data_IF_339363068855
#
_entry.id   IF_339363068855
#
_cell.length_a   1.000
_cell.length_b   1.000
_cell.length_c   1.000
_cell.angle_alpha   90.00
_cell.angle_beta   90.00
_cell.angle_gamma   90.00
#
_symmetry.space_group_name_H-M   'P 1'
#
loop_
_entity.id
_entity.type
_entity.pdbx_description
1 polymer ?
#
# COMPACT_ATOMS: atom_id res chain seq x y z
N UNK A 1 -30.11 -39.82 -31.57
CA UNK A 1 -27.92 -40.07 -31.33
C UNK A 1 -28.47 -39.78 -29.79
N UNK A 2 -28.21 -39.75 -28.97
CA UNK A 2 -28.11 -39.47 -27.27
C UNK A 2 -26.51 -39.65 -26.96
N UNK A 3 -25.93 -38.90 -26.54
CA UNK A 3 -24.90 -38.55 -25.93
C UNK A 3 -24.96 -38.70 -24.68
N UNK A 4 -24.56 -39.45 -23.81
CA UNK A 4 -24.49 -39.67 -22.43
C UNK A 4 -23.28 -39.40 -21.69
N UNK A 5 -22.68 -38.46 -21.36
CA UNK A 5 -21.47 -38.59 -20.68
C UNK A 5 -21.26 -38.79 -18.83
N UNK A 6 -20.82 -40.02 -18.34
CA UNK A 6 -20.94 -40.70 -16.86
C UNK A 6 -20.26 -39.37 -16.22
N UNK A 7 -20.67 -38.82 -15.18
CA UNK A 7 -20.10 -38.48 -13.98
C UNK A 7 -18.79 -38.95 -13.42
N UNK A 8 -17.82 -38.65 -13.06
CA UNK A 8 -16.70 -39.03 -12.41
C UNK A 8 -16.62 -38.25 -11.08
N UNK A 9 -16.76 -38.85 -10.08
CA UNK A 9 -16.34 -38.68 -8.37
C UNK A 9 -15.37 -39.39 -8.53
N UNK A 10 -14.23 -38.11 -7.76
CA UNK A 10 -13.22 -38.48 -6.39
C UNK A 10 -12.46 -37.64 -5.64
N UNK A 11 -12.85 -37.13 -4.67
CA UNK A 11 -12.13 -37.36 -3.62
C UNK A 11 -10.87 -36.62 -3.26
N UNK A 12 -11.34 -35.69 -2.60
CA UNK A 12 -11.02 -35.15 -0.99
C UNK A 12 -9.64 -35.34 -1.01
N UNK A 13 -9.14 -34.64 -0.75
CA UNK A 13 -7.54 -34.41 -0.10
C UNK A 13 -7.16 -33.36 1.06
N UNK A 14 -8.14 -33.51 1.87
CA UNK A 14 -7.70 -32.27 3.38
C UNK A 14 -6.53 -32.68 4.30
N UNK A 15 -5.20 -31.98 3.95
CA UNK A 15 -4.22 -32.03 4.92
C UNK A 15 -4.17 -30.69 5.81
N UNK A 16 -4.26 -31.01 7.13
CA UNK A 16 -4.19 -30.17 8.11
C UNK A 16 -2.60 -30.88 8.87
N UNK A 17 -1.95 -29.59 8.47
CA UNK A 17 -0.67 -29.73 9.22
C UNK A 17 -0.92 -28.47 10.66
N UNK A 18 -1.60 -29.17 12.00
CA UNK A 18 -1.37 -28.73 12.98
C UNK A 18 -0.02 -29.05 13.46
N UNK A 19 0.96 -28.42 14.10
CA UNK A 19 1.87 -27.96 15.38
C UNK A 19 2.34 -27.03 15.85
N UNK A 20 1.70 -26.63 16.56
CA UNK A 20 1.94 -25.62 17.71
C UNK A 20 3.35 -26.28 18.36
N UNK A 21 4.79 -25.65 19.09
CA UNK A 21 5.33 -26.04 19.97
C UNK A 21 5.66 -24.48 20.37
N UNK A 22 5.20 -24.81 21.80
CA UNK A 22 6.22 -23.72 22.83
C UNK A 22 6.45 -24.46 23.60
N UNK A 23 7.70 -24.12 23.98
CA UNK A 23 8.34 -24.26 25.00
C UNK A 23 9.02 -22.96 25.45
N UNK A 24 8.21 -22.85 27.18
CA UNK A 24 9.18 -21.90 28.42
C UNK A 24 9.70 -22.64 28.62
N UNK A 25 10.49 -22.05 30.19
CA UNK A 25 11.11 -20.87 30.07
C UNK A 25 12.53 -21.19 30.40
N UNK A 26 13.66 -20.14 31.01
CA UNK A 26 14.47 -20.15 32.31
C UNK A 26 14.57 -18.95 32.99
N UNK A 27 15.10 -18.91 34.29
CA UNK A 27 14.73 -18.41 35.49
C UNK A 27 16.32 -17.53 36.00
N UNK A 28 16.26 -16.39 35.93
CA UNK A 28 16.22 -15.01 36.98
C UNK A 28 18.44 -15.48 37.22
N UNK A 29 18.41 -13.66 37.03
CA UNK A 29 19.31 -13.62 38.26
C UNK A 29 19.85 -12.43 38.54
N UNK A 30 19.70 -11.60 39.52
CA UNK A 30 19.18 -10.24 40.41
C UNK A 30 21.09 -9.43 40.09
N UNK A 31 20.76 -7.97 39.86
CA UNK A 31 20.70 -7.13 40.96
C UNK A 31 21.01 -5.92 40.65
N UNK A 32 20.24 -4.22 40.24
CA UNK A 32 20.12 -3.02 41.12
C UNK A 32 21.93 -2.45 40.76
N UNK A 33 21.84 -1.19 40.68
CA UNK A 33 21.07 0.48 40.84
C UNK A 33 21.62 1.05 40.45
N UNK A 34 21.23 2.68 39.67
CA UNK A 34 20.48 3.76 40.72
C UNK A 34 19.68 4.80 40.06
N UNK A 35 18.43 5.00 40.47
CA UNK A 35 17.60 6.32 39.71
C UNK A 35 18.30 7.96 39.83
N UNK A 36 17.45 9.03 39.62
CA UNK A 36 16.70 9.33 39.96
C UNK A 36 15.57 9.29 39.30
N UNK A 37 14.54 9.62 40.06
CA UNK A 37 13.02 9.73 40.19
C UNK A 37 13.19 11.81 40.13
N UNK A 38 12.63 12.05 39.11
CA UNK A 38 11.66 13.03 39.99
C UNK A 38 10.25 13.46 38.65
N UNK A 39 9.05 12.98 39.52
CA UNK A 39 8.03 13.04 39.10
C UNK A 39 7.48 13.81 37.99
N UNK A 40 6.08 14.00 37.52
CA UNK A 40 4.93 13.93 36.91
C UNK A 40 4.08 13.12 36.54
N UNK A 41 3.58 12.84 37.40
CA UNK A 41 2.22 12.14 36.93
C UNK A 41 1.14 12.87 36.33
N UNK A 42 0.85 11.76 35.17
CA UNK A 42 -0.26 12.26 34.71
C UNK A 42 -0.85 11.23 34.43
N UNK A 43 -1.81 10.77 34.41
CA UNK A 43 -2.82 9.26 33.91
C UNK A 43 -3.16 9.70 32.40
N UNK A 44 -2.97 9.23 31.59
CA UNK A 44 -3.45 9.04 30.57
C UNK A 44 -3.13 7.20 29.80
N UNK A 45 -4.41 6.76 30.04
CA UNK A 45 -4.97 5.29 29.57
C UNK A 45 -3.99 4.71 28.67
N UNK A 46 -3.53 3.62 28.65
CA UNK A 46 -2.81 2.80 27.82
C UNK A 46 -3.54 2.17 26.67
N UNK A 47 -3.79 2.87 25.87
CA UNK A 47 -3.69 1.94 24.69
C UNK A 47 -2.70 2.33 23.91
N UNK A 48 -2.38 0.95 23.33
CA UNK A 48 -1.46 0.49 22.37
C UNK A 48 -1.32 1.66 21.09
N UNK A 49 -0.69 2.90 21.44
CA UNK A 49 -0.33 3.69 20.05
C UNK A 49 0.01 2.99 19.28
N UNK A 50 -0.46 2.38 17.96
CA UNK A 50 -0.05 1.44 17.03
C UNK A 50 0.80 2.22 15.96
N UNK A 51 2.01 2.45 16.17
CA UNK A 51 2.83 3.28 15.47
C UNK A 51 2.96 2.62 14.35
N UNK A 52 1.89 3.12 13.38
CA UNK A 52 1.77 2.79 12.25
C UNK A 52 3.00 3.34 11.11
N UNK A 53 3.84 1.94 10.85
CA UNK A 53 4.94 2.02 9.89
C UNK A 53 4.62 2.78 8.69
N UNK A 54 4.74 4.38 8.38
CA UNK A 54 4.66 4.79 7.61
C UNK A 54 5.33 3.84 5.91
N UNK A 55 4.49 3.62 5.00
CA UNK A 55 5.27 3.14 3.78
C UNK A 55 5.04 4.15 2.58
N UNK A 56 6.63 4.44 1.74
CA UNK A 56 6.73 5.20 0.88
C UNK A 56 7.35 4.38 -0.06
N UNK A 57 6.90 4.35 -1.62
CA UNK A 57 7.68 3.67 -3.00
C UNK A 57 7.89 4.63 -3.68
N UNK A 58 8.73 5.24 -4.26
CA UNK A 58 9.08 5.75 -5.37
C UNK A 58 9.02 4.27 -6.50
N UNK A 59 8.38 4.39 -7.33
CA UNK A 59 7.68 3.34 -8.41
C UNK A 59 7.40 4.58 -9.70
N UNK A 60 8.30 3.58 -10.56
CA UNK A 60 8.16 3.81 -12.30
C UNK A 60 6.85 2.37 -12.71
N UNK A 61 5.82 2.91 -13.09
CA UNK A 61 4.56 2.47 -13.41
C UNK A 61 4.00 2.50 -14.85
N UNK A 62 3.91 1.42 -15.36
CA UNK A 62 3.16 1.23 -16.69
C UNK A 62 1.67 1.43 -16.56
N UNK A 63 1.13 2.56 -17.30
CA UNK A 63 -0.55 2.70 -17.32
C UNK A 63 -0.83 1.41 -17.92
N UNK A 64 -2.32 0.82 -17.35
CA UNK A 64 -2.62 -0.28 -17.80
C UNK A 64 -4.00 0.09 -18.51
N UNK A 65 -4.84 1.08 -17.30
CA UNK A 65 -6.04 1.60 -17.36
C UNK A 65 -6.23 2.89 -16.69
N UNK A 66 -7.30 3.53 -17.14
CA UNK A 66 -7.43 4.82 -16.45
C UNK A 66 -9.38 4.58 -16.24
N UNK A 67 -10.09 4.87 -15.27
CA UNK A 67 -10.89 4.62 -14.94
C UNK A 67 -11.43 5.76 -14.33
N UNK A 68 -11.88 6.79 -15.16
CA UNK A 68 -12.82 7.96 -14.55
C UNK A 68 -14.28 7.35 -13.62
N UNK A 69 -13.89 7.87 -12.41
CA UNK A 69 -15.33 7.84 -11.51
C UNK A 69 -16.19 9.49 -11.41
N UNK A 70 -15.68 10.30 -11.35
CA UNK A 70 -15.84 11.73 -11.62
C UNK A 70 -14.96 12.70 -12.20
N UNK A 71 -15.44 14.14 -12.28
CA UNK A 71 -14.93 14.95 -12.74
C UNK A 71 -13.33 15.27 -12.22
N UNK A 72 -13.41 14.63 -10.88
CA UNK A 72 -12.25 14.59 -10.41
C UNK A 72 -11.36 13.47 -9.54
N UNK A 73 -12.60 12.81 -9.56
CA UNK A 73 -12.12 11.34 -9.14
C UNK A 73 -12.13 10.11 -9.87
N UNK A 74 -10.55 9.43 -9.93
CA UNK A 74 -9.93 8.34 -11.34
C UNK A 74 -9.68 7.54 -10.13
N UNK A 75 -9.53 6.36 -10.66
CA UNK A 75 -8.87 5.08 -10.75
C UNK A 75 -7.69 4.46 -11.67
N UNK A 76 -6.59 4.17 -11.17
CA UNK A 76 -5.26 3.67 -12.27
C UNK A 76 -5.53 2.70 -11.96
N UNK A 77 -5.09 1.67 -12.84
CA UNK A 77 -3.99 0.39 -12.97
C UNK A 77 -3.22 0.55 -13.60
N UNK A 78 -2.50 0.12 -12.84
CA UNK A 78 -0.41 0.46 -13.35
C UNK A 78 -0.04 -1.27 -12.96
N UNK A 79 1.03 -1.22 -13.76
CA UNK A 79 2.25 -2.39 -13.58
C UNK A 79 3.10 -1.87 -13.17
N UNK A 80 3.71 -2.03 -11.79
CA UNK A 80 4.70 -1.23 -11.52
C UNK A 80 5.96 -2.36 -12.50
N UNK A 81 6.89 -1.48 -12.66
CA UNK A 81 8.16 -1.70 -13.63
C UNK A 81 9.24 -1.47 -13.03
N UNK A 82 9.42 -0.94 -11.73
CA UNK A 82 10.49 -0.85 -10.95
C UNK A 82 9.90 0.76 -9.46
N UNK A 83 11.24 -0.91 -8.58
CA UNK A 83 10.74 0.49 -7.43
C UNK A 83 12.42 0.54 -7.06
N UNK A 84 12.24 1.89 -6.41
CA UNK A 84 13.26 2.56 -5.77
C UNK A 84 12.89 2.98 -4.34
N UNK A 85 14.30 2.60 -3.69
CA UNK A 85 14.56 3.22 -2.10
C UNK A 85 14.45 4.46 -2.14
N UNK A 86 13.96 4.80 -1.14
CA UNK A 86 13.85 6.35 -0.62
C UNK A 86 15.29 6.47 0.15
N UNK A 87 15.46 5.15 1.52
CA UNK A 87 15.62 5.40 2.74
C UNK A 87 14.79 5.67 3.58
N UNK A 88 13.79 6.57 3.61
CA UNK A 88 13.07 6.87 4.74
C UNK A 88 11.97 6.28 5.28
N UNK A 89 11.80 5.55 4.90
CA UNK A 89 10.20 4.51 4.69
C UNK A 89 10.64 3.13 3.83
N UNK A 90 9.76 1.73 4.99
CA UNK A 90 9.59 0.68 3.92
C UNK A 90 8.92 0.92 2.60
N UNK A 91 9.31 0.19 1.31
CA UNK A 91 8.80 -0.12 0.22
C UNK A 91 7.82 -1.30 0.59
N UNK A 92 6.77 -1.03 0.43
CA UNK A 92 5.46 -2.16 0.39
C UNK A 92 5.46 -2.53 -1.44
N UNK A 93 5.72 -1.76 -2.48
CA UNK A 93 5.44 -1.57 -3.81
C UNK A 93 6.71 -3.37 -4.08
N UNK A 94 5.69 -3.78 -4.91
CA UNK A 94 6.71 -4.91 -5.69
C UNK A 94 6.85 -4.82 -6.99
N UNK A 95 7.84 -4.78 -8.02
CA UNK A 95 8.46 -5.03 -8.89
C UNK A 95 7.28 -6.39 -9.77
N UNK A 96 6.84 -5.94 -11.00
CA UNK A 96 6.31 -6.97 -11.84
C UNK A 96 4.67 -6.87 -10.98
N UNK A 97 4.76 -6.33 -9.66
CA UNK A 97 3.13 -6.23 -9.96
C UNK A 97 2.13 -5.32 -10.59
N UNK A 98 0.67 -5.47 -9.85
CA UNK A 98 -0.40 -4.81 -11.12
C UNK A 98 -1.25 -4.07 -8.98
N UNK A 99 -1.64 -3.02 -9.18
CA UNK A 99 -2.41 -2.23 -8.10
C UNK A 99 -3.17 -1.07 -8.58
N UNK A 100 -4.43 -1.19 -8.06
CA UNK A 100 -5.13 -0.06 -8.02
C UNK A 100 -4.85 0.87 -7.49
N UNK A 101 -4.85 1.78 -8.15
CA UNK A 101 -4.42 3.05 -7.43
C UNK A 101 -4.90 4.37 -7.63
N UNK A 102 -5.48 5.39 -6.45
CA UNK A 102 -5.62 6.68 -6.66
C UNK A 102 -5.23 7.67 -6.45
N UNK A 103 -5.33 9.11 -7.26
CA UNK A 103 -4.45 10.00 -6.60
C UNK A 103 -5.14 10.61 -5.21
N UNK A 104 -3.79 11.18 -4.28
CA UNK A 104 -4.18 11.59 -2.98
C UNK A 104 -3.79 12.82 -3.25
N UNK A 105 -5.17 13.63 -3.25
CA UNK A 105 -5.26 15.16 -3.28
C UNK A 105 -5.51 15.95 -1.92
N UNK A 106 -4.56 16.75 -2.25
CA UNK A 106 -4.49 17.66 -1.10
C UNK A 106 -5.81 18.39 -0.86
N UNK A 107 -6.44 18.43 -0.05
CA UNK A 107 -8.28 19.24 -0.22
C UNK A 107 -8.18 20.42 0.98
N UNK A 108 -9.06 20.90 0.70
CA UNK A 108 -8.91 22.51 1.33
C UNK A 108 -10.50 22.38 1.35
N UNK A 109 -10.93 21.79 2.68
CA UNK A 109 -12.19 21.61 3.22
C UNK A 109 -13.04 20.24 1.97
N UNK A 110 -13.63 20.82 0.88
CA UNK A 110 -14.45 19.72 0.05
C UNK A 110 -13.77 19.63 -0.87
N UNK A 111 -12.80 21.20 -1.45
CA UNK A 111 -12.40 21.57 -2.94
C UNK A 111 -10.85 21.04 -2.66
N UNK A 112 -10.42 20.79 -3.93
CA UNK A 112 -8.46 20.33 -4.58
C UNK A 112 -8.19 21.36 -4.31
N UNK A 113 -7.35 21.31 -3.30
CA UNK A 113 -6.05 22.93 -3.63
C UNK A 113 -5.69 22.89 -4.87
N UNK A 114 -5.58 24.26 -5.02
CA UNK A 114 -4.92 24.23 -6.80
C UNK A 114 -3.60 24.62 -6.30
N UNK A 115 -3.00 23.49 -5.71
CA UNK A 115 -0.99 23.63 -5.73
C UNK A 115 -0.47 22.76 -6.91
N UNK A 116 0.62 22.55 -7.49
CA UNK A 116 1.74 22.11 -8.33
C UNK A 116 1.40 20.76 -8.29
N UNK A 117 1.50 20.05 -6.81
CA UNK A 117 1.02 18.70 -6.38
C UNK A 117 0.11 18.07 -7.31
N UNK A 118 -1.18 18.75 -6.85
CA UNK A 118 -2.55 18.19 -7.19
C UNK A 118 -2.55 18.32 -8.81
N UNK A 119 -2.34 19.56 -9.39
CA UNK A 119 -2.12 19.83 -11.22
C UNK A 119 -1.52 18.35 -11.97
N UNK A 120 -0.21 18.05 -11.19
CA UNK A 120 0.44 17.16 -11.66
C UNK A 120 -0.54 15.30 -11.65
N UNK A 121 -1.01 15.23 -10.64
CA UNK A 121 -1.75 14.27 -9.49
C UNK A 121 -2.80 13.78 -10.75
N UNK A 122 -4.20 15.20 -11.70
CA UNK A 122 -4.67 15.46 -12.35
C UNK A 122 -4.30 14.85 -13.83
N UNK A 123 -2.84 15.16 -13.98
CA UNK A 123 -2.64 15.01 -15.69
C UNK A 123 -2.39 13.31 -15.52
N UNK A 124 -2.58 12.60 -14.48
CA UNK A 124 -2.64 11.23 -14.24
C UNK A 124 -3.77 10.97 -15.38
N UNK A 125 -5.34 11.40 -15.05
CA UNK A 125 -6.66 11.32 -15.71
C UNK A 125 -6.22 11.10 -17.02
N UNK A 126 -5.53 11.81 -17.88
CA UNK A 126 -5.27 11.76 -19.24
C UNK A 126 -4.06 10.78 -19.82
N UNK A 127 -3.52 10.26 -18.94
CA UNK A 127 -2.90 9.37 -19.82
C UNK A 127 -3.13 7.85 -20.13
N UNK A 128 -2.82 7.57 -21.23
CA UNK A 128 -3.30 6.24 -22.02
C UNK A 128 -2.53 4.92 -21.50
N UNK A 129 -2.99 3.67 -21.87
CA UNK A 129 -2.46 2.51 -21.88
C UNK A 129 -0.79 2.61 -22.27
N UNK A 130 -0.10 1.90 -21.59
CA UNK A 130 1.33 1.71 -22.29
C UNK A 130 2.44 3.22 -21.35
N UNK A 131 1.60 4.52 -21.68
CA UNK A 131 2.41 5.58 -20.72
C UNK A 131 2.51 4.70 -19.10
N UNK A 132 4.04 5.96 -19.08
CA UNK A 132 4.44 5.60 -17.83
C UNK A 132 4.57 6.85 -17.03
N UNK A 133 4.98 6.42 -15.94
CA UNK A 133 4.79 7.63 -14.85
C UNK A 133 5.77 6.86 -13.46
N UNK A 134 6.62 8.37 -13.42
CA UNK A 134 7.48 8.05 -11.79
C UNK A 134 6.42 8.88 -10.95
N UNK A 135 6.73 7.50 -9.57
CA UNK A 135 5.66 8.83 -8.57
C UNK A 135 6.08 8.21 -7.60
N UNK A 136 5.86 8.97 -6.16
CA UNK A 136 5.77 8.31 -5.22
C UNK A 136 4.18 7.68 -4.59
N UNK A 137 4.30 7.08 -3.69
CA UNK A 137 2.96 5.95 -3.59
C UNK A 137 3.55 5.43 -2.29
N UNK A 138 1.77 5.20 -1.87
CA UNK A 138 2.15 4.12 -0.41
C UNK A 138 0.60 3.57 -0.18
N UNK A 139 0.32 2.25 0.42
CA UNK A 139 -0.86 1.57 1.05
C UNK A 139 -0.81 2.32 2.16
N UNK A 140 -2.43 2.78 2.32
CA UNK A 140 -2.81 3.51 3.26
C UNK A 140 -3.28 2.24 3.78
N UNK A 141 -3.50 2.60 5.22
CA UNK A 141 -4.63 1.87 6.51
C UNK A 141 -5.45 0.67 5.89
N UNK A 142 -6.32 1.27 5.49
CA UNK A 142 -7.71 0.30 4.67
C UNK A 142 -7.06 -0.53 3.36
N UNK A 143 -5.61 -0.37 3.04
CA UNK A 143 -5.19 -1.34 2.21
C UNK A 143 -5.83 -0.95 0.61
N UNK A 144 -5.84 0.50 0.53
CA UNK A 144 -5.85 1.64 -0.44
C UNK A 144 -4.20 2.19 -1.21
N UNK A 145 -4.32 1.90 -2.26
CA UNK A 145 -2.93 2.18 -3.13
C UNK A 145 -3.18 3.51 -3.25
N UNK A 146 -2.38 4.62 -3.29
CA UNK A 146 -2.16 5.98 -3.41
C UNK A 146 -1.35 6.34 -3.68
N UNK A 147 -1.42 7.33 -5.53
CA UNK A 147 -0.17 8.22 -5.20
C UNK A 147 -0.19 9.84 -4.81
N UNK A 148 0.81 9.61 -4.15
CA UNK A 148 1.18 11.20 -3.02
C UNK A 148 1.30 12.19 -4.12
N UNK A 149 2.73 11.72 -4.88
CA UNK A 149 3.40 12.99 -5.84
C UNK A 149 3.58 12.50 -6.95
N UNK A 150 3.54 13.04 -8.28
CA UNK A 150 4.38 12.49 -9.41
C UNK A 150 5.42 12.84 -9.63
N UNK A 151 6.45 12.76 -9.88
CA UNK A 151 7.66 13.30 -10.08
C UNK A 151 8.04 13.17 -11.44
N UNK A 152 7.78 12.65 -12.07
CA UNK A 152 7.97 12.14 -13.91
C UNK A 152 6.73 11.99 -14.53
N UNK A 153 6.06 12.07 -16.01
CA UNK A 153 5.03 11.52 -16.60
C UNK A 153 5.47 11.49 -18.32
N UNK A 154 5.49 9.98 -18.49
CA UNK A 154 5.65 9.98 -20.12
C UNK A 154 4.61 8.97 -20.66
N UNK A 155 3.81 10.63 -21.38
CA UNK A 155 2.72 10.27 -22.41
C UNK A 155 3.36 9.07 -23.41
N UNK A 156 2.54 8.32 -23.64
CA UNK A 156 2.78 7.69 -25.16
C UNK A 156 1.99 8.63 -26.41
N UNK A 157 2.56 9.12 -27.79
CA UNK A 157 2.58 9.22 -28.42
C UNK A 157 0.90 8.72 -29.17
N UNK A 158 0.29 10.23 -29.57
CA UNK A 158 -1.05 9.80 -30.53
C UNK A 158 -0.81 9.38 -31.67
#
# INVERSE_FOLDING_TARGET
MSLRIPTIFMVLSLLIFSACSSSKPDTGSKQVQNAPQTDSLGKQSGGIKTVIQENSSVITAEVLRVRPEGDNNFTLTVLVKDVEDDGAFESLAVKGETYRMQPGFSMDGKEIKPIDKNRKLMELKDLRPGSTFRARVGLTQDNKWVVYEVLDAKKTGK
#
